data_IF_735695387899
#
_entry.id   IF_735695387899
#
_cell.length_a   1.000
_cell.length_b   1.000
_cell.length_c   1.000
_cell.angle_alpha   90.00
_cell.angle_beta   90.00
_cell.angle_gamma   90.00
#
_symmetry.space_group_name_H-M   'P 1'
#
loop_
_entity.id
_entity.type
_entity.pdbx_description
1 polymer ?
#
# COMPACT_ATOMS: atom_id res chain seq x y z
N UNK A 1 -27.24 -9.20 -0.21
CA UNK A 1 -25.65 -9.50 0.26
C UNK A 1 -24.67 -10.22 -0.26
N UNK A 2 -24.01 -9.86 -1.76
CA UNK A 2 -23.19 -10.85 -2.18
C UNK A 2 -22.46 -11.66 -1.18
N UNK A 3 -22.41 -12.89 -1.32
CA UNK A 3 -21.49 -13.51 0.02
C UNK A 3 -20.12 -13.33 -0.28
N UNK A 4 -19.16 -12.48 0.29
CA UNK A 4 -17.99 -12.45 0.43
C UNK A 4 -17.58 -13.92 0.35
N UNK A 5 -17.17 -14.36 -0.55
CA UNK A 5 -16.73 -16.05 -0.45
C UNK A 5 -15.41 -16.16 0.53
N UNK A 6 -15.90 -16.44 1.80
CA UNK A 6 -14.56 -17.43 2.68
C UNK A 6 -13.79 -18.10 1.18
N UNK A 7 -13.23 -17.93 0.56
CA UNK A 7 -12.73 -18.18 -0.60
C UNK A 7 -11.26 -18.77 0.26
N UNK A 8 -11.76 -20.92 0.16
CA UNK A 8 -10.79 -21.50 0.52
C UNK A 8 -9.44 -21.58 -0.33
N UNK A 9 -9.08 -20.44 -0.21
CA UNK A 9 -7.19 -20.59 -0.98
C UNK A 9 -6.39 -20.91 0.31
N UNK A 10 -5.12 -21.75 0.06
CA UNK A 10 -4.31 -22.20 0.60
C UNK A 10 -3.36 -21.08 0.98
N UNK A 11 -3.67 -19.41 0.26
CA UNK A 11 -3.07 -18.29 0.93
C UNK A 11 -3.95 -17.71 1.90
N UNK A 12 -5.29 -17.99 1.91
CA UNK A 12 -6.45 -17.62 2.97
C UNK A 12 -6.17 -17.95 4.07
N UNK A 13 -6.72 -17.11 4.96
CA UNK A 13 -7.47 -17.38 6.60
C UNK A 13 -8.13 -18.45 7.41
N UNK A 14 -8.65 -19.06 5.80
CA UNK A 14 -9.35 -20.54 6.25
C UNK A 14 -8.52 -21.25 6.64
N UNK A 15 -7.55 -21.50 6.49
CA UNK A 15 -6.66 -22.80 7.38
C UNK A 15 -5.88 -22.31 8.41
N UNK A 16 -5.86 -20.97 8.91
CA UNK A 16 -5.50 -20.72 10.33
C UNK A 16 -6.51 -20.88 11.22
N UNK A 17 -6.70 -21.69 12.18
CA UNK A 17 -6.99 -22.33 12.64
C UNK A 17 -6.98 -21.59 14.00
N UNK A 18 -7.51 -20.80 14.83
CA UNK A 18 -7.50 -19.89 15.79
C UNK A 18 -6.97 -20.47 16.83
N UNK A 19 -5.70 -20.72 17.92
CA UNK A 19 -5.00 -21.47 18.26
C UNK A 19 -5.33 -20.68 19.75
N UNK A 20 -4.94 -21.70 20.81
CA UNK A 20 -4.98 -21.21 22.46
C UNK A 20 -3.85 -20.49 22.54
N UNK A 21 -2.77 -19.61 21.59
CA UNK A 21 -2.33 -18.24 21.41
C UNK A 21 -3.33 -16.90 21.40
N UNK A 22 -2.55 -15.99 21.46
CA UNK A 22 -2.85 -14.33 21.17
C UNK A 22 -2.03 -13.24 20.87
N UNK A 23 -2.10 -12.88 19.92
CA UNK A 23 -1.28 -11.41 19.60
C UNK A 23 -2.03 -10.16 19.73
N UNK A 24 -1.65 -9.37 20.68
CA UNK A 24 -2.61 -8.22 20.26
C UNK A 24 -1.66 -6.79 19.99
N UNK A 25 -1.81 -6.44 18.80
CA UNK A 25 -1.16 -5.15 18.09
C UNK A 25 -2.18 -4.06 18.81
N UNK A 26 -1.16 -3.67 19.77
CA UNK A 26 -2.08 -2.33 20.89
C UNK A 26 -2.13 -1.35 20.14
N UNK A 27 -2.77 -0.44 20.76
CA UNK A 27 -3.20 1.16 20.16
C UNK A 27 -2.25 1.85 20.64
N UNK A 28 -1.30 1.91 22.07
CA UNK A 28 -0.19 2.80 22.19
C UNK A 28 0.78 2.00 22.10
N UNK A 29 0.95 0.91 21.01
CA UNK A 29 2.54 0.48 20.55
C UNK A 29 3.04 2.02 19.75
N UNK A 30 4.59 1.92 20.15
CA UNK A 30 5.37 2.83 19.76
C UNK A 30 5.55 2.46 18.21
N UNK A 31 4.91 2.87 17.52
CA UNK A 31 5.42 2.61 15.81
C UNK A 31 6.98 2.92 15.84
N UNK A 32 7.32 1.95 14.31
CA UNK A 32 8.39 2.13 14.07
C UNK A 32 8.80 2.66 12.38
N UNK A 33 8.77 4.33 12.26
CA UNK A 33 8.72 4.67 11.25
C UNK A 33 7.66 5.17 10.56
N UNK A 34 7.37 5.29 9.75
CA UNK A 34 6.23 5.83 8.54
C UNK A 34 5.45 4.90 7.96
N UNK A 35 4.13 5.36 7.56
CA UNK A 35 2.77 4.61 7.04
C UNK A 35 3.61 3.64 6.66
N UNK A 36 4.14 3.10 5.45
CA UNK A 36 5.55 2.18 4.39
C UNK A 36 6.25 1.20 5.75
N UNK A 37 6.75 1.42 6.33
CA UNK A 37 6.74 1.12 7.60
C UNK A 37 6.10 -0.36 8.51
N UNK A 38 4.94 0.70 8.66
CA UNK A 38 3.78 -0.02 9.25
C UNK A 38 3.00 -1.04 8.67
N UNK A 39 2.85 -0.47 7.80
CA UNK A 39 2.28 -1.61 6.44
C UNK A 39 2.75 -3.01 6.55
N UNK A 40 4.31 -2.96 6.39
CA UNK A 40 5.05 -3.94 6.54
C UNK A 40 4.91 -4.35 7.26
N UNK A 41 5.10 -3.90 8.76
CA UNK A 41 4.80 -4.75 10.57
C UNK A 41 3.59 -5.31 10.43
N UNK A 42 2.60 -4.42 9.63
CA UNK A 42 0.99 -5.12 9.72
C UNK A 42 1.47 -6.67 9.24
N UNK A 43 1.72 -7.06 7.60
CA UNK A 43 2.09 -7.91 7.50
C UNK A 43 3.10 -8.70 7.91
N UNK A 44 4.20 -8.69 8.69
CA UNK A 44 4.95 -9.27 9.58
C UNK A 44 4.26 -9.77 11.28
N UNK A 45 3.02 -8.72 11.38
CA UNK A 45 2.58 -9.51 12.36
C UNK A 45 2.00 -10.89 11.87
N UNK A 46 0.98 -11.06 10.91
CA UNK A 46 0.71 -12.01 9.93
C UNK A 46 1.56 -13.51 10.35
N UNK A 47 2.75 -12.85 9.78
CA UNK A 47 4.02 -14.06 9.47
C UNK A 47 4.37 -14.38 10.89
N UNK A 48 4.39 -13.73 11.79
CA UNK A 48 4.44 -14.02 12.98
C UNK A 48 3.50 -14.86 13.67
N UNK A 49 2.35 -14.72 13.67
CA UNK A 49 1.23 -15.20 13.88
C UNK A 49 1.21 -16.43 13.43
N UNK A 50 1.24 -17.08 12.15
CA UNK A 50 1.47 -17.80 11.57
C UNK A 50 2.30 -18.55 12.28
N UNK A 51 3.24 -18.23 12.84
CA UNK A 51 4.72 -19.17 13.07
C UNK A 51 4.29 -19.87 14.04
N UNK A 52 3.99 -18.58 15.28
CA UNK A 52 3.07 -19.14 16.87
C UNK A 52 2.15 -19.56 17.18
N UNK A 53 1.53 -19.76 15.80
CA UNK A 53 0.07 -20.34 15.90
C UNK A 53 -1.37 -19.18 16.61
N UNK A 54 -0.97 -17.97 16.90
CA UNK A 54 -1.45 -17.12 17.52
C UNK A 54 -2.85 -16.77 16.76
N UNK A 55 -3.36 -16.27 17.15
CA UNK A 55 -4.71 -15.46 16.84
C UNK A 55 -4.25 -13.76 17.10
N UNK A 56 -4.60 -13.17 15.31
CA UNK A 56 -4.48 -11.89 15.81
C UNK A 56 -5.48 -10.90 16.57
N UNK A 57 -5.02 -10.26 17.32
CA UNK A 57 -5.87 -8.85 17.84
C UNK A 57 -5.75 -7.74 17.79
N UNK A 58 -6.72 -6.91 16.98
CA UNK A 58 -6.66 -5.79 16.91
C UNK A 58 -7.77 -4.85 17.68
N UNK A 59 -7.39 -3.51 17.52
CA UNK A 59 -8.11 -2.35 18.52
C UNK A 59 -9.06 -1.89 17.43
N UNK A 60 -9.58 -0.95 17.71
CA UNK A 60 -10.64 0.11 16.35
C UNK A 60 -9.26 1.06 16.50
N UNK A 61 -8.54 1.62 17.31
CA UNK A 61 -7.55 2.75 17.48
C UNK A 61 -6.23 1.71 17.77
N UNK A 62 -5.31 0.33 17.18
CA UNK A 62 -4.93 -0.32 16.74
C UNK A 62 -3.84 0.61 15.74
N UNK A 63 -2.81 0.61 15.42
CA UNK A 63 -1.44 1.00 14.88
C UNK A 63 -2.02 0.66 13.51
N UNK A 64 -2.25 -0.77 13.10
CA UNK A 64 -2.68 -1.14 11.71
C UNK A 64 -3.55 -0.86 10.98
N UNK A 65 -4.60 0.03 12.47
CA UNK A 65 -6.20 0.17 11.57
C UNK A 65 -6.10 1.57 11.06
N UNK A 66 -5.35 2.37 12.44
CA UNK A 66 -5.17 3.86 11.72
C UNK A 66 -4.58 4.01 10.60
N UNK A 67 -3.29 2.98 9.87
CA UNK A 67 -3.10 3.43 8.71
C UNK A 67 -3.73 2.73 7.80
N UNK A 68 -4.33 1.55 7.80
CA UNK A 68 -5.04 0.75 7.18
C UNK A 68 -6.33 1.83 6.30
N UNK A 69 -6.92 2.73 7.11
CA UNK A 69 -8.47 3.37 7.29
C UNK A 69 -7.87 4.77 6.32
N UNK A 70 -6.91 5.18 6.55
CA UNK A 70 -6.20 6.70 5.62
C UNK A 70 -5.78 5.80 4.41
N UNK A 71 -5.65 4.84 4.09
CA UNK A 71 -5.33 3.92 2.84
C UNK A 71 -6.38 3.56 1.71
N UNK A 72 -7.11 2.77 2.24
CA UNK A 72 -8.17 1.50 2.02
C UNK A 72 -9.42 2.07 2.93
N UNK A 73 -10.33 2.04 1.85
CA UNK A 73 -12.31 2.72 1.77
C UNK A 73 -12.51 1.20 2.59
N UNK A 74 -13.71 1.62 3.19
CA UNK A 74 -14.62 0.68 3.98
C UNK A 74 -13.99 -0.01 5.05
N UNK A 75 -13.24 0.73 5.87
CA UNK A 75 -12.51 0.05 6.94
C UNK A 75 -13.18 1.23 7.93
N UNK A 76 -13.50 1.87 7.63
CA UNK A 76 -13.73 3.60 8.67
C UNK A 76 -14.88 2.89 9.70
N UNK A 77 -14.40 3.50 11.26
CA UNK A 77 -15.11 3.15 12.30
C UNK A 77 -16.45 3.21 11.83
N UNK A 78 -16.99 4.29 11.05
CA UNK A 78 -18.65 5.21 10.75
C UNK A 78 -19.46 3.81 9.61
N UNK A 79 -18.44 3.50 9.42
CA UNK A 79 -18.89 2.22 7.93
C UNK A 79 -19.39 0.99 8.35
N UNK A 80 -21.27 0.56 8.14
CA UNK A 80 -21.86 -0.33 8.78
C UNK A 80 -21.02 -1.69 8.74
N UNK A 81 -20.62 -2.85 9.89
CA UNK A 81 -20.31 -4.15 9.40
C UNK A 81 -18.38 -4.07 9.38
N UNK A 82 -17.87 -2.54 9.27
CA UNK A 82 -16.29 -2.84 9.25
C UNK A 82 -15.69 -4.04 10.04
N UNK A 83 -16.20 -3.62 11.24
CA UNK A 83 -15.60 -5.04 12.46
C UNK A 83 -15.53 -5.99 11.72
N UNK A 84 -17.07 -6.75 10.89
CA UNK A 84 -16.82 -8.04 10.71
C UNK A 84 -16.55 -8.60 9.24
N UNK A 85 -16.33 -7.31 8.34
CA UNK A 85 -15.80 -6.98 7.23
C UNK A 85 -13.90 -7.42 7.17
N UNK A 86 -13.53 -6.31 8.14
CA UNK A 86 -12.13 -6.46 8.48
C UNK A 86 -11.51 -8.07 9.11
N UNK A 87 -12.46 -8.75 10.43
CA UNK A 87 -12.34 -9.92 10.45
C UNK A 87 -12.30 -10.41 9.57
N UNK A 88 -12.84 -11.00 8.38
CA UNK A 88 -13.41 -11.71 7.67
C UNK A 88 -11.75 -11.70 6.26
N UNK A 89 -11.92 -10.46 6.52
CA UNK A 89 -10.73 -9.97 4.85
C UNK A 89 -9.41 -10.57 6.05
N UNK A 90 -9.16 -10.26 7.12
CA UNK A 90 -7.73 -10.27 7.59
C UNK A 90 -7.75 -11.76 8.75
N UNK A 91 -9.18 -12.17 8.50
CA UNK A 91 -8.93 -13.31 9.87
C UNK A 91 -8.45 -12.65 11.23
N UNK A 92 -8.73 -11.58 11.71
CA UNK A 92 -7.99 -11.02 12.55
C UNK A 92 -9.64 -10.58 13.62
N UNK A 93 -9.44 -10.52 14.77
CA UNK A 93 -10.54 -10.42 15.66
C UNK A 93 -10.15 -9.11 16.78
N UNK A 94 -11.18 -8.69 16.26
CA UNK A 94 -11.17 -7.12 16.74
C UNK A 94 -12.36 -6.65 17.67
N UNK A 95 -11.56 -6.63 18.66
CA UNK A 95 -12.04 -5.91 19.65
C UNK A 95 -11.85 -4.57 20.39
N UNK A 96 -13.01 -4.09 21.09
CA UNK A 96 -13.56 -2.45 21.67
C UNK A 96 -12.55 -2.40 22.79
N UNK A 97 -12.10 -3.11 23.70
CA UNK A 97 -11.54 -2.96 24.88
C UNK A 97 -10.46 -4.05 25.29
N UNK A 98 -9.49 -4.23 25.97
CA UNK A 98 -8.65 -5.14 26.31
C UNK A 98 -9.22 -5.17 27.39
N UNK A 99 -10.02 -5.22 28.26
CA UNK A 99 -10.50 -5.75 29.86
C UNK A 99 -11.30 -6.24 29.75
N UNK A 100 -11.63 -7.18 28.27
CA UNK A 100 -12.60 -8.40 28.65
C UNK A 100 -11.84 -9.63 29.53
N UNK A 101 -12.14 -9.51 30.76
CA UNK A 101 -11.56 -10.89 31.22
C UNK A 101 -11.95 -12.10 30.95
N UNK A 102 -12.59 -12.09 30.45
CA UNK A 102 -13.81 -13.62 29.90
C UNK A 102 -13.08 -14.35 28.07
N UNK A 103 -12.63 -12.79 27.42
CA UNK A 103 -11.42 -12.76 26.32
C UNK A 103 -10.22 -13.08 27.00
N UNK A 104 -9.53 -13.15 27.85
CA UNK A 104 -7.95 -13.26 27.91
C UNK A 104 -8.11 -14.64 28.60
N UNK A 105 -9.18 -15.22 29.78
CA UNK A 105 -8.80 -16.60 30.17
C UNK A 105 -8.96 -17.57 28.77
N UNK A 106 -9.67 -17.26 27.73
CA UNK A 106 -9.67 -18.62 26.51
C UNK A 106 -8.72 -18.48 25.83
N UNK A 107 -7.58 -17.82 25.99
CA UNK A 107 -6.37 -18.13 25.21
C UNK A 107 -4.96 -18.66 26.56
N UNK A 108 -4.20 -19.46 26.31
CA UNK A 108 -3.24 -20.06 27.21
C UNK A 108 -1.91 -19.13 27.20
N UNK A 109 -1.53 -18.38 26.32
CA UNK A 109 -0.60 -17.31 26.33
C UNK A 109 -0.95 -16.26 25.29
N UNK A 110 0.12 -14.90 25.59
CA UNK A 110 -0.58 -13.42 25.05
C UNK A 110 0.45 -12.84 24.94
N UNK A 111 1.05 -12.70 23.27
CA UNK A 111 1.67 -11.98 22.78
C UNK A 111 1.33 -10.42 22.75
N UNK A 112 1.75 -9.20 23.93
CA UNK A 112 1.35 -7.96 23.80
C UNK A 112 2.83 -7.07 22.82
N UNK A 113 1.93 -6.78 21.59
CA UNK A 113 3.08 -5.91 20.96
C UNK A 113 2.93 -4.39 21.18
N UNK A 114 3.60 -4.19 22.01
CA UNK A 114 3.96 -2.67 22.68
C UNK A 114 5.24 -1.77 21.76
N UNK A 115 6.14 -2.56 21.00
CA UNK A 115 6.90 -1.46 19.88
C UNK A 115 6.95 -2.51 18.60
N UNK A 116 6.87 -2.13 17.65
CA UNK A 116 6.35 -2.14 16.22
C UNK A 116 7.61 -2.66 15.84
N UNK A 117 8.63 -2.00 16.22
CA UNK A 117 10.54 -2.52 15.44
C UNK A 117 10.74 -3.92 15.81
N UNK A 118 9.84 -5.09 16.67
CA UNK A 118 9.82 -6.27 17.14
C UNK A 118 9.55 -6.55 15.36
N UNK A 119 8.27 -6.40 14.80
CA UNK A 119 7.73 -7.07 13.78
C UNK A 119 8.27 -6.50 12.55
N UNK A 120 8.85 -4.72 12.42
CA UNK A 120 9.59 -4.53 11.24
C UNK A 120 10.99 -5.44 10.99
N UNK A 121 11.62 -6.32 12.24
CA UNK A 121 12.57 -6.69 12.10
C UNK A 121 12.47 -8.21 11.85
N UNK A 122 11.30 -8.73 12.18
CA UNK A 122 10.80 -10.35 12.32
C UNK A 122 10.72 -10.78 10.52
N UNK A 123 11.39 -12.08 10.58
CA UNK A 123 11.62 -12.92 9.99
C UNK A 123 11.01 -14.34 9.80
N UNK A 124 9.68 -14.60 9.71
CA UNK A 124 9.36 -16.18 10.13
C UNK A 124 10.55 -17.11 9.18
N UNK A 125 10.27 -18.24 10.10
CA UNK A 125 11.40 -19.04 9.97
C UNK A 125 10.74 -20.42 9.54
N UNK A 126 9.72 -20.94 9.50
CA UNK A 126 8.29 -21.87 9.46
C UNK A 126 7.72 -21.47 7.99
N UNK A 127 7.87 -20.62 7.46
CA UNK A 127 6.90 -20.17 5.98
C UNK A 127 8.45 -20.30 5.07
N UNK A 128 8.32 -20.86 3.74
CA UNK A 128 8.56 -19.95 2.42
C UNK A 128 8.70 -18.78 2.32
N UNK A 129 10.10 -18.27 1.38
CA UNK A 129 9.47 -16.86 1.22
C UNK A 129 8.03 -16.70 0.11
N UNK A 130 7.94 -17.67 -0.77
CA UNK A 130 6.76 -17.30 -1.86
C UNK A 130 5.87 -18.06 -1.06
N UNK A 131 5.47 -18.86 -0.62
CA UNK A 131 4.27 -18.39 0.84
C UNK A 131 4.06 -17.08 1.60
N UNK A 132 5.00 -16.42 1.65
CA UNK A 132 4.90 -15.31 2.69
C UNK A 132 4.87 -14.16 1.72
N UNK A 133 5.10 -14.24 0.42
CA UNK A 133 4.49 -13.44 -0.78
C UNK A 133 3.15 -13.12 -1.64
N UNK A 134 2.56 -14.83 -1.59
CA UNK A 134 1.86 -15.10 -2.09
C UNK A 134 0.56 -15.05 -0.28
N UNK A 135 0.77 -14.79 0.46
CA UNK A 135 -0.36 -14.48 1.68
C UNK A 135 -0.34 -12.78 1.44
N UNK A 136 0.81 -12.47 1.41
CA UNK A 136 0.51 -11.14 1.49
C UNK A 136 -0.02 -10.04 0.34
N UNK A 137 0.14 -10.76 -0.86
CA UNK A 137 -0.41 -10.83 -1.98
C UNK A 137 -2.06 -10.73 -2.04
N UNK A 138 -2.47 -11.75 -1.88
CA UNK A 138 -3.66 -12.10 -1.09
C UNK A 138 -4.87 -11.18 -0.42
N UNK A 139 -4.03 -10.67 0.92
CA UNK A 139 -4.64 -9.89 1.69
C UNK A 139 -4.55 -8.22 0.77
N UNK A 140 -3.34 -8.02 0.42
CA UNK A 140 -3.17 -6.42 -0.53
C UNK A 140 -4.36 -6.64 -1.45
N UNK A 141 -4.84 -7.74 -2.29
CA UNK A 141 -5.57 -8.05 -3.28
C UNK A 141 -7.06 -7.57 -2.98
N UNK A 142 -7.33 -8.32 -1.73
CA UNK A 142 -8.75 -8.13 -0.24
C UNK A 142 -9.20 -6.42 -0.38
N UNK A 143 -8.02 -6.33 -0.08
CA UNK A 143 -7.99 -4.42 0.48
C UNK A 143 -8.49 -3.25 -1.07
N UNK A 144 -7.54 -3.75 -1.71
CA UNK A 144 -8.11 -2.95 -2.95
C UNK A 144 -9.48 -3.48 -3.70
N UNK A 145 -10.08 -4.78 -3.80
CA UNK A 145 -11.47 -5.04 -3.71
C UNK A 145 -12.10 -4.50 -2.94
N UNK A 146 -12.25 -4.21 -1.64
CA UNK A 146 -12.96 -3.95 -0.59
C UNK A 146 -12.69 -2.22 -0.89
N UNK A 147 -12.01 -1.53 -1.23
CA UNK A 147 -11.90 -0.53 -1.25
C UNK A 147 -12.78 0.02 -2.67
N UNK A 148 -12.81 -1.13 -4.17
CA UNK A 148 -13.50 -0.57 -5.07
C UNK A 148 -14.72 -0.73 -5.04
N UNK A 149 -15.22 -2.17 -4.01
CA UNK A 149 -16.41 -2.33 -3.59
C UNK A 149 -17.42 -1.21 -2.82
N UNK A 150 -16.52 -0.40 -2.02
CA UNK A 150 -16.90 1.14 -1.57
C UNK A 150 -16.90 1.80 -2.11
N UNK A 151 -16.03 2.25 -3.06
CA UNK A 151 -16.26 3.28 -4.07
C UNK A 151 -17.90 2.99 -5.18
N UNK A 152 -17.78 1.86 -5.05
CA UNK A 152 -19.20 1.35 -6.21
C UNK A 152 -20.32 1.72 -5.39
N UNK A 153 -20.53 1.61 -4.18
CA UNK A 153 -21.46 1.81 -3.13
C UNK A 153 -21.55 2.88 -2.59
N UNK A 154 -20.40 3.87 -2.90
CA UNK A 154 -20.59 4.74 -2.30
C UNK A 154 -19.48 5.99 -3.66
N UNK A 155 -20.46 6.28 -4.30
CA UNK A 155 -19.48 7.08 -5.58
C UNK A 155 -19.39 8.55 -5.33
N UNK A 156 -20.67 9.12 -4.40
CA UNK A 156 -20.41 10.62 -4.19
C UNK A 156 -19.76 10.40 -2.69
N UNK A 157 -19.03 9.72 -1.71
CA UNK A 157 -18.60 9.83 -0.27
C UNK A 157 -17.41 11.11 -1.14
N UNK A 158 -17.60 11.63 0.63
CA UNK A 158 -15.80 12.64 0.64
C UNK A 158 -14.98 11.69 0.50
N UNK A 159 -14.52 10.42 0.94
CA UNK A 159 -12.96 9.45 0.39
C UNK A 159 -13.27 9.22 -0.54
N UNK A 160 -14.03 8.49 -0.92
CA UNK A 160 -14.45 8.40 -2.94
C UNK A 160 -13.85 9.37 -3.89
N UNK A 161 -14.50 10.75 -3.39
CA UNK A 161 -14.31 12.16 -3.79
C UNK A 161 -12.59 12.23 -3.76
N UNK A 162 -12.25 11.81 -2.59
CA UNK A 162 -11.15 12.62 -2.54
C UNK A 162 -9.91 11.47 -2.95
N UNK A 163 -10.29 9.92 -3.17
CA UNK A 163 -9.46 9.18 -3.67
C UNK A 163 -9.18 9.61 -5.25
N UNK A 164 -10.47 9.88 -6.07
CA UNK A 164 -11.14 10.14 -7.35
C UNK A 164 -9.79 11.38 -7.54
N UNK A 165 -10.38 12.73 -6.61
CA UNK A 165 -9.49 13.90 -7.21
C UNK A 165 -8.32 13.53 -6.54
N UNK A 166 -7.63 12.73 -6.24
CA UNK A 166 -6.32 12.54 -6.22
C UNK A 166 -5.48 12.03 -7.52
N UNK A 167 -5.97 10.55 -7.97
CA UNK A 167 -6.13 10.37 -9.09
C UNK A 167 -5.90 11.20 -10.05
N UNK A 168 -7.12 12.19 -10.46
CA UNK A 168 -6.95 13.04 -11.17
C UNK A 168 -5.93 14.21 -11.57
N UNK A 169 -5.93 14.89 -10.33
CA UNK A 169 -4.31 15.37 -9.80
C UNK A 169 -3.05 14.89 -10.31
N UNK A 170 -3.17 13.03 -10.44
CA UNK A 170 -1.80 12.75 -10.87
C UNK A 170 -1.97 12.27 -12.03
N UNK A 171 -3.34 12.02 -12.86
CA UNK A 171 -3.18 11.53 -14.15
C UNK A 171 -3.78 12.83 -14.89
N UNK A 172 -4.69 13.45 -14.63
CA UNK A 172 -4.97 14.62 -15.46
C UNK A 172 -6.81 14.44 -16.14
N UNK A 173 -6.82 13.40 -16.14
CA UNK A 173 -8.38 13.20 -16.75
C UNK A 173 -9.15 13.76 -16.19
N UNK A 174 -9.50 14.61 -15.91
CA UNK A 174 -11.00 15.55 -15.29
C UNK A 174 -11.91 16.21 -16.30
N UNK A 175 -13.36 15.57 -16.13
CA UNK A 175 -14.35 16.21 -17.05
C UNK A 175 -14.28 17.92 -15.87
N UNK A 176 -14.43 18.75 -16.73
CA UNK A 176 -14.52 20.41 -16.03
C UNK A 176 -15.61 20.17 -15.17
N UNK A 177 -15.72 20.28 -13.92
CA UNK A 177 -16.35 20.40 -12.79
C UNK A 177 -16.57 22.02 -12.95
N UNK A 178 -17.30 22.37 -14.07
CA UNK A 178 -17.34 24.09 -14.05
C UNK A 178 -17.59 25.44 -12.83
N UNK A 179 -16.75 25.55 -12.30
CA UNK A 179 -16.17 26.77 -11.46
C UNK A 179 -14.91 27.01 -11.61
N UNK A 180 -14.31 25.96 -11.17
CA UNK A 180 -12.90 26.57 -10.75
C UNK A 180 -11.95 27.07 -11.67
N UNK A 181 -11.38 28.40 -12.23
CA UNK A 181 -10.64 28.99 -13.24
C UNK A 181 -9.32 28.66 -12.76
N UNK A 182 -8.96 27.68 -12.16
CA UNK A 182 -7.46 28.43 -11.29
C UNK A 182 -6.61 26.37 -11.69
N UNK A 183 -5.22 27.56 -12.05
CA UNK A 183 -4.33 26.40 -12.65
C UNK A 183 -4.27 25.37 -13.86
N UNK A 184 -3.37 25.29 -14.76
CA UNK A 184 -3.40 24.74 -15.62
C UNK A 184 -3.20 22.70 -15.12
N UNK A 185 -4.06 22.37 -15.19
CA UNK A 185 -3.97 20.27 -14.65
C UNK A 185 -3.02 20.00 -16.05
N UNK A 186 -2.05 19.62 -15.97
CA UNK A 186 -1.60 18.62 -17.20
C UNK A 186 -2.21 17.41 -17.39
N UNK A 187 -2.52 17.74 -18.86
CA UNK A 187 -3.25 16.42 -18.94
C UNK A 187 -2.13 15.12 -19.41
N UNK A 188 -1.96 14.16 -17.97
CA UNK A 188 -1.47 13.24 -18.44
C UNK A 188 -2.11 12.27 -19.32
N UNK A 189 -1.51 11.98 -20.40
CA UNK A 189 -1.82 10.44 -21.32
C UNK A 189 -1.27 9.51 -20.59
N UNK A 190 -1.86 8.82 -19.80
CA UNK A 190 -1.45 7.75 -18.76
C UNK A 190 -2.21 6.10 -19.59
N UNK A 191 -1.68 5.46 -19.88
CA UNK A 191 -2.19 3.87 -19.82
C UNK A 191 -2.67 3.38 -19.37
N UNK A 192 -3.66 2.56 -19.13
CA UNK A 192 -4.17 1.72 -18.31
C UNK A 192 -3.21 0.59 -17.27
N UNK A 193 -2.30 0.11 -17.64
CA UNK A 193 -0.65 -0.11 -17.24
C UNK A 193 -0.15 1.03 -17.19
N UNK A 194 0.86 0.77 -15.76
CA UNK A 194 1.79 2.01 -15.59
C UNK A 194 2.68 1.34 -14.92
N UNK A 195 4.40 2.14 -14.87
CA UNK A 195 5.13 1.43 -13.90
C UNK A 195 5.35 2.98 -13.11
N UNK A 196 5.63 2.93 -12.18
CA UNK A 196 5.96 4.05 -11.32
C UNK A 196 7.51 4.27 -10.17
N UNK A 197 8.06 5.00 -10.67
CA UNK A 197 9.79 5.31 -10.04
C UNK A 197 9.95 5.88 -9.24
N UNK A 198 10.11 5.26 -7.66
CA UNK A 198 10.40 6.50 -6.51
C UNK A 198 11.96 6.73 -6.53
N UNK A 199 12.29 8.21 -6.97
CA UNK A 199 13.39 8.56 -6.81
C UNK A 199 14.03 9.00 -4.92
N UNK A 200 14.43 8.85 -4.63
CA UNK A 200 15.13 9.02 -3.33
C UNK A 200 16.19 9.28 -3.37
N UNK A 201 16.75 10.48 -3.05
CA UNK A 201 17.93 10.87 -2.98
C UNK A 201 18.58 10.29 -1.15
N UNK A 202 18.76 8.86 -1.35
CA UNK A 202 19.42 7.72 -0.54
C UNK A 202 20.92 7.79 -0.79
N UNK A 203 21.88 9.24 -0.20
CA UNK A 203 23.29 9.08 -0.62
C UNK A 203 23.46 8.12 1.18
N UNK A 204 23.58 8.24 1.76
CA UNK A 204 23.95 7.59 2.84
C UNK A 204 23.38 5.96 2.98
N UNK A 205 22.81 5.17 2.22
CA UNK A 205 22.40 3.85 2.23
C UNK A 205 23.06 3.73 0.89
N UNK A 206 23.32 3.88 0.24
CA UNK A 206 23.97 3.45 -1.08
C UNK A 206 25.09 2.65 -1.15
N UNK A 207 25.93 3.29 -0.46
CA UNK A 207 27.12 2.87 0.11
C UNK A 207 27.40 1.75 0.67
N UNK A 208 26.09 1.65 1.76
CA UNK A 208 25.93 0.84 2.41
C UNK A 208 25.06 -0.80 1.80
N UNK A 209 24.21 -0.43 1.18
CA UNK A 209 23.73 -1.25 0.04
C UNK A 209 24.75 -1.99 -1.14
N UNK A 210 25.82 -1.37 -1.37
CA UNK A 210 26.71 -1.70 -2.10
C UNK A 210 27.72 -2.80 -1.09
N UNK A 211 28.05 -2.24 -0.61
CA UNK A 211 29.20 -3.25 0.31
C UNK A 211 28.38 -4.70 0.87
N UNK A 212 26.83 -4.40 1.23
CA UNK A 212 26.41 -5.40 1.67
C UNK A 212 25.21 -6.39 0.51
N UNK A 213 25.14 -5.83 -0.45
CA UNK A 213 24.07 -6.03 -1.87
C UNK A 213 24.53 -6.54 -2.83
N UNK A 214 25.81 -5.97 -3.15
CA UNK A 214 26.68 -5.72 -4.52
C UNK A 214 25.50 -5.18 -4.78
N UNK A 215 24.81 -4.25 -5.09
CA UNK A 215 23.76 -3.48 -5.58
C UNK A 215 24.70 -1.77 -5.87
N UNK A 216 24.90 -1.62 -6.96
CA UNK A 216 25.66 -0.93 -7.63
C UNK A 216 24.87 0.60 -7.21
N UNK A 217 25.38 1.12 -6.34
CA UNK A 217 25.02 3.14 -5.60
C UNK A 217 24.62 4.18 -6.38
N UNK A 218 26.01 3.97 -7.45
CA UNK A 218 25.29 4.77 -8.79
C UNK A 218 23.95 4.56 -9.37
N UNK A 219 23.86 3.12 -9.77
CA UNK A 219 22.85 3.08 -10.69
C UNK A 219 21.33 3.30 -9.99
N UNK A 220 20.92 3.04 -8.91
CA UNK A 220 20.14 3.30 -8.18
C UNK A 220 19.90 5.00 -7.77
N UNK A 221 21.20 5.70 -7.81
CA UNK A 221 21.21 7.22 -7.60
C UNK A 221 20.71 7.86 -9.28
N UNK A 222 22.06 7.34 -10.54
CA UNK A 222 21.63 8.36 -11.44
C UNK A 222 20.34 7.27 -12.20
N UNK A 223 20.39 6.25 -12.14
CA UNK A 223 18.93 6.26 -12.69
C UNK A 223 18.81 5.92 -14.43
N UNK A 224 19.62 5.33 -14.80
CA UNK A 224 20.04 5.05 -16.68
C UNK A 224 19.14 5.12 -17.07
N UNK A 225 18.75 5.47 -18.85
CA UNK A 225 17.80 5.16 -19.38
C UNK A 225 18.03 4.00 -19.65
N UNK A 226 19.07 3.20 -19.66
CA UNK A 226 19.53 2.00 -20.16
C UNK A 226 18.53 0.74 -19.25
N UNK A 227 19.22 1.53 -17.54
CA UNK A 227 18.47 0.78 -16.74
C UNK A 227 17.20 0.68 -16.66
N UNK A 228 16.61 1.44 -16.49
CA UNK A 228 14.76 1.76 -16.57
C UNK A 228 14.54 0.63 -17.76
N UNK A 229 14.69 0.28 -19.08
CA UNK A 229 14.72 -0.07 -20.18
C UNK A 229 15.04 -1.55 -20.08
N UNK A 230 16.17 -1.67 -19.40
CA UNK A 230 16.68 -3.47 -18.89
C UNK A 230 15.41 -4.06 -17.81
N UNK A 231 15.16 -3.14 -17.28
CA UNK A 231 13.97 -3.97 -16.15
C UNK A 231 12.36 -4.12 -16.75
N UNK A 232 12.18 -3.02 -17.42
CA UNK A 232 10.45 -2.55 -18.36
C UNK A 232 10.09 -3.38 -19.47
N UNK A 233 11.29 -3.67 -20.24
CA UNK A 233 11.71 -4.82 -21.51
C UNK A 233 10.73 -5.83 -21.42
N UNK A 234 11.42 -6.61 -20.50
CA UNK A 234 11.24 -8.34 -20.03
C UNK A 234 9.77 -8.35 -19.20
N UNK A 235 9.35 -7.20 -18.93
CA UNK A 235 8.21 -6.88 -18.13
C UNK A 235 6.68 -6.85 -19.72
N UNK A 236 7.34 -6.03 -20.39
CA UNK A 236 6.77 -5.29 -21.32
C UNK A 236 5.80 -4.35 -21.24
N UNK A 237 6.64 -3.55 -20.26
CA UNK A 237 6.26 -2.21 -19.78
C UNK A 237 6.60 -0.69 -20.22
N UNK A 238 7.72 -1.62 -21.24
CA UNK A 238 8.17 -0.30 -22.36
C UNK A 238 7.49 0.74 -22.62
N UNK A 239 6.31 0.62 -23.21
CA UNK A 239 5.34 1.18 -24.00
C UNK A 239 4.28 1.81 -22.99
N UNK A 240 4.34 1.65 -21.97
CA UNK A 240 3.47 1.79 -20.80
C UNK A 240 3.68 3.13 -19.70
N UNK A 241 3.11 3.90 -19.87
CA UNK A 241 3.29 5.27 -19.19
C UNK A 241 4.32 4.88 -17.62
N UNK A 242 5.31 5.30 -17.83
CA UNK A 242 6.50 5.62 -16.48
C UNK A 242 6.15 6.87 -15.59
N UNK A 243 6.09 6.58 -14.90
CA UNK A 243 5.77 7.55 -13.50
C UNK A 243 7.36 7.93 -12.38
N UNK A 244 7.55 9.28 -12.27
CA UNK A 244 8.70 9.28 -11.75
C UNK A 244 8.34 9.93 -10.34
N UNK A 245 7.84 9.63 -9.08
CA UNK A 245 7.79 10.62 -8.05
C UNK A 245 9.14 10.51 -7.29
N UNK A 246 9.65 11.66 -7.18
CA UNK A 246 10.73 12.69 -6.53
C UNK A 246 10.53 13.44 -5.60
N UNK A 247 11.68 13.26 -4.67
CA UNK A 247 11.92 13.99 -3.41
C UNK A 247 12.70 15.44 -3.80
N UNK A 248 12.82 15.74 -5.31
CA UNK A 248 13.84 16.58 -5.41
C UNK A 248 14.87 17.08 -5.82
N UNK A 249 15.11 15.65 -4.99
CA UNK A 249 16.99 16.05 -4.54
C UNK A 249 17.94 15.83 -5.44
N UNK A 250 17.23 14.69 -6.74
CA UNK A 250 17.97 14.25 -8.46
C UNK A 250 16.98 14.68 -9.14
N UNK A 251 16.84 15.94 -9.38
CA UNK A 251 16.28 16.21 -10.53
C UNK A 251 17.00 15.87 -12.08
N UNK A 252 18.52 15.49 -12.03
CA UNK A 252 19.20 15.22 -13.28
C UNK A 252 18.61 13.65 -14.04
N UNK A 253 18.08 12.81 -12.55
CA UNK A 253 18.05 11.53 -12.92
C UNK A 253 16.11 11.51 -13.63
N UNK A 254 15.26 12.33 -13.47
CA UNK A 254 14.36 12.76 -14.18
C UNK A 254 14.16 13.52 -15.58
N UNK A 255 15.26 14.35 -15.73
CA UNK A 255 15.36 15.42 -16.84
C UNK A 255 16.52 13.91 -17.58
N UNK A 256 17.18 12.81 -17.58
CA UNK A 256 17.92 12.16 -18.40
C UNK A 256 16.71 11.06 -18.72
N UNK A 257 15.88 10.80 -17.92
CA UNK A 257 14.81 10.03 -18.11
C UNK A 257 13.86 10.55 -19.35
N UNK A 258 13.26 11.53 -19.07
CA UNK A 258 12.80 12.62 -19.77
C UNK A 258 13.10 12.86 -21.51
N UNK A 259 14.18 13.05 -21.36
CA UNK A 259 15.10 12.83 -22.88
C UNK A 259 15.50 12.22 -23.58
N UNK A 260 15.42 10.69 -23.10
CA UNK A 260 15.72 9.69 -23.51
C UNK A 260 14.90 9.02 -24.74
N UNK A 261 15.22 8.47 -25.48
CA UNK A 261 14.36 8.44 -26.74
C UNK A 261 13.33 6.91 -26.77
N UNK A 262 13.60 5.92 -25.85
CA UNK A 262 12.81 5.14 -25.23
C UNK A 262 11.99 5.32 -24.39
N UNK A 263 12.39 5.84 -23.19
CA UNK A 263 12.15 5.60 -22.16
C UNK A 263 11.31 7.41 -22.04
N UNK A 264 11.86 8.83 -22.73
CA UNK A 264 10.74 9.78 -22.46
C UNK A 264 9.80 9.76 -23.14
N UNK A 265 9.46 9.16 -24.09
CA UNK A 265 8.07 9.57 -25.09
C UNK A 265 7.07 9.41 -23.99
N UNK A 266 7.24 8.28 -22.67
CA UNK A 266 6.33 7.42 -21.90
C UNK A 266 6.50 8.14 -20.25
N UNK A 267 7.82 8.84 -19.87
CA UNK A 267 8.37 9.49 -18.90
C UNK A 267 7.32 10.57 -18.62
N UNK A 268 7.11 10.41 -17.02
CA UNK A 268 6.31 11.80 -16.67
C UNK A 268 6.89 12.14 -15.08
N UNK A 269 7.46 13.34 -14.69
CA UNK A 269 7.72 13.29 -13.67
C UNK A 269 6.70 13.80 -12.86
N UNK A 270 5.94 13.55 -11.45
CA UNK A 270 5.29 13.86 -10.69
C UNK A 270 5.48 15.60 -10.24
N UNK A 271 4.96 16.63 -10.46
CA UNK A 271 5.27 17.92 -9.54
C UNK A 271 5.59 17.77 -8.12
N UNK A 272 5.98 18.71 -7.83
CA UNK A 272 6.74 18.80 -6.40
C UNK A 272 5.55 19.45 -5.38
N UNK A 273 4.59 19.22 -5.90
CA UNK A 273 3.49 20.47 -4.90
C UNK A 273 2.77 19.38 -5.07
N UNK A 274 2.85 17.95 -5.48
CA UNK A 274 1.90 17.10 -5.12
C UNK A 274 2.66 15.87 -4.42
N UNK A 275 3.57 15.81 -5.08
CA UNK A 275 4.97 15.10 -4.29
C UNK A 275 5.20 15.14 -2.67
N UNK A 276 5.35 14.12 -1.99
CA UNK A 276 5.92 14.31 -0.28
C UNK A 276 6.91 14.38 -0.38
N UNK A 277 7.76 15.38 0.07
CA UNK A 277 9.00 15.11 0.43
C UNK A 277 9.89 13.13 1.79
N UNK A 278 8.37 13.70 2.10
CA UNK A 278 8.84 12.45 3.75
C UNK A 278 8.27 11.50 3.25
N UNK A 279 7.29 11.25 1.90
CA UNK A 279 6.52 10.16 2.22
C UNK A 279 6.61 9.09 0.92
N UNK A 280 6.49 8.08 0.27
CA UNK A 280 6.59 7.38 -0.97
C UNK A 280 5.28 7.25 -1.37
N UNK A 281 4.58 8.53 -1.12
CA UNK A 281 3.05 8.87 -1.15
C UNK A 281 3.09 10.24 -1.43
N UNK A 282 1.78 10.32 -2.43
CA UNK A 282 1.16 11.29 -2.96
C UNK A 282 0.40 12.03 -1.57
N UNK A 283 0.71 13.25 -1.19
CA UNK A 283 -0.55 13.54 0.04
C UNK A 283 -1.42 14.71 -0.31
N UNK A 284 -2.80 14.77 -0.76
CA UNK A 284 -3.62 16.16 -1.03
C UNK A 284 -4.51 16.18 -0.18
N UNK A 285 -4.52 17.54 0.63
CA UNK A 285 -5.55 17.75 1.88
C UNK A 285 -5.88 16.51 3.11
N UNK A 286 -4.57 16.15 3.31
CA UNK A 286 -4.74 15.13 4.37
C UNK A 286 -4.90 13.55 4.40
N UNK A 287 -5.00 13.57 2.72
CA UNK A 287 -5.46 11.90 2.38
C UNK A 287 -4.34 11.19 1.44
N UNK A 288 -3.81 10.04 2.20
CA UNK A 288 -2.80 9.86 1.71
C UNK A 288 -3.06 8.82 0.21
N UNK A 289 -2.24 9.13 -0.80
CA UNK A 289 -2.63 8.61 -2.30
C UNK A 289 -1.47 7.88 -2.55
N UNK A 290 -1.49 6.53 -2.68
CA UNK A 290 -0.68 5.76 -3.99
C UNK A 290 0.62 5.02 -2.81
N UNK A 291 0.58 3.90 -3.08
CA UNK A 291 1.23 2.71 -3.35
C UNK A 291 0.98 1.46 -3.79
N UNK A 292 0.63 1.51 -5.22
CA UNK A 292 1.33 -0.40 -5.26
C UNK A 292 2.52 -0.15 -6.10
N UNK A 293 3.76 -0.99 -5.32
CA UNK A 293 4.51 -1.52 -6.59
C UNK A 293 4.19 -2.90 -5.79
N UNK A 294 3.45 -3.88 -6.91
CA UNK A 294 3.53 -4.82 -7.13
C UNK A 294 2.19 -5.35 -7.66
N UNK A 295 2.47 -5.48 -9.48
CA UNK A 295 2.17 -6.22 -10.46
C UNK A 295 0.54 -6.45 -10.00
N UNK A 296 -0.82 -5.60 -10.08
CA UNK A 296 -1.63 -5.90 -10.08
C UNK A 296 -3.05 -4.99 -11.37
N UNK A 297 -3.18 -5.18 -12.23
CA UNK A 297 -4.17 -4.55 -12.70
C UNK A 297 -5.59 -4.41 -12.10
N UNK A 298 -5.72 -3.15 -11.85
CA UNK A 298 -7.19 -3.34 -11.01
C UNK A 298 -8.32 -2.50 -11.90
N UNK A 299 -8.85 -3.45 -12.41
CA UNK A 299 -10.05 -3.50 -13.25
C UNK A 299 -11.37 -3.04 -12.41
N UNK A 300 -11.64 -1.67 -12.53
CA UNK A 300 -12.45 -0.97 -12.59
C UNK A 300 -13.72 -0.87 -11.28
N UNK A 301 -14.09 -0.08 -10.65
CA UNK A 301 -15.39 0.42 -10.67
C UNK A 301 -15.90 2.22 -10.57
N UNK A 302 -16.23 2.45 -11.58
CA UNK A 302 -17.12 4.06 -11.45
C UNK A 302 -15.87 5.58 -11.14
N UNK A 303 -14.71 5.06 -11.21
CA UNK A 303 -13.93 6.51 -11.36
C UNK A 303 -13.30 6.40 -12.42
N UNK A 304 -12.90 5.24 -13.23
CA UNK A 304 -12.80 4.70 -14.55
C UNK A 304 -13.80 4.92 -15.54
N UNK A 305 -14.68 5.40 -15.62
CA UNK A 305 -15.74 5.17 -16.81
C UNK A 305 -15.66 6.44 -17.75
N UNK A 306 -14.80 7.24 -17.62
CA UNK A 306 -13.88 8.16 -18.36
C UNK A 306 -12.97 7.92 -19.11
N UNK A 307 -12.05 6.79 -18.88
CA UNK A 307 -11.42 6.54 -19.96
C UNK A 307 -11.37 5.19 -20.57
N UNK A 308 -12.52 5.78 -21.66
CA UNK A 308 -12.41 4.61 -22.70
C UNK A 308 -12.88 5.68 -24.12
#
# INVERSE_FOLDING_TARGET
MPQLHTNNTQYGVSDWNPSQNAMLLRPDAREFGQTGNQIREFFHAFDMARDENATIFLTEEGFPMKVLREIFLGLEGGTPYWKERAESLFGVKVIDQLNDDNLIESFESWEYIQKTVKLFRYRSTRHTLEQRKNHRRYLLQNLYQLTAHEMMLNPHSQSTTALCSSLYDFFGVGEKSGDDQSTSYHSYNITDKYTVIHSRYLLRLGALAEHKLGVDSQALTNMPPDFTSAILSPLGMLNNSIIMISDGQNIEAAERLSLDTVVGPVFQLVPSNISSMVSDMVRKRGVPVFKIVYLFGIEDPHCLTNFL
#
